data_IF_413501537062
#
_entry.id   IF_413501537062
#
_cell.length_a   1.000
_cell.length_b   1.000
_cell.length_c   1.000
_cell.angle_alpha   90.00
_cell.angle_beta   90.00
_cell.angle_gamma   90.00
#
_symmetry.space_group_name_H-M   'P 1'
#
loop_
_entity.id
_entity.type
_entity.pdbx_description
1 polymer ?
#
# COMPACT_ATOMS: atom_id res chain seq x y z
N UNK A 1 -15.04 -17.84 -34.45
CA UNK A 1 -15.44 -16.75 -35.21
C UNK A 1 -14.72 -15.58 -34.49
N UNK A 2 -13.87 -15.21 -36.56
CA UNK A 2 -13.01 -14.22 -36.58
C UNK A 2 -13.59 -12.83 -36.87
N UNK A 3 -13.51 -11.66 -36.20
CA UNK A 3 -13.85 -10.68 -37.24
C UNK A 3 -12.71 -9.58 -38.41
N UNK A 4 -13.08 -10.17 -39.04
CA UNK A 4 -12.30 -9.34 -40.58
C UNK A 4 -12.92 -8.21 -40.73
N UNK A 5 -12.63 -6.46 -40.07
CA UNK A 5 -12.83 -5.38 -40.36
C UNK A 5 -11.92 -5.00 -40.70
N UNK A 6 -11.44 -5.07 -42.03
CA UNK A 6 -10.57 -4.07 -42.77
C UNK A 6 -10.97 -2.56 -42.97
N UNK A 7 -10.33 -1.83 -42.33
CA UNK A 7 -10.14 -0.54 -42.57
C UNK A 7 -9.39 0.05 -43.34
N UNK A 8 -9.99 0.41 -44.58
CA UNK A 8 -9.56 0.49 -46.23
C UNK A 8 -8.55 1.63 -46.01
N UNK A 9 -7.65 1.30 -47.09
CA UNK A 9 -6.39 2.03 -46.72
C UNK A 9 -6.38 3.61 -47.31
N UNK A 10 -7.56 4.19 -47.70
CA UNK A 10 -8.10 5.43 -47.27
C UNK A 10 -8.23 6.33 -46.56
N UNK A 11 -9.02 5.29 -45.59
CA UNK A 11 -8.91 5.76 -43.84
C UNK A 11 -7.64 6.26 -43.60
N UNK A 12 -6.80 5.26 -43.84
CA UNK A 12 -5.38 5.57 -42.76
C UNK A 12 -4.18 7.14 -43.63
N UNK A 13 -5.10 7.69 -44.33
CA UNK A 13 -4.83 9.19 -44.99
C UNK A 13 -4.97 10.36 -44.28
N UNK A 14 -6.36 10.02 -43.97
CA UNK A 14 -7.17 11.50 -43.24
C UNK A 14 -6.88 11.50 -41.60
N UNK A 15 -6.27 10.62 -41.39
CA UNK A 15 -6.07 10.61 -39.50
C UNK A 15 -4.59 11.17 -39.14
N UNK A 16 -4.66 12.39 -38.56
CA UNK A 16 -3.38 12.68 -37.76
C UNK A 16 -2.76 11.73 -37.58
N UNK A 17 -0.83 11.92 -37.53
CA UNK A 17 -0.14 10.98 -36.84
C UNK A 17 -0.37 10.43 -35.50
N UNK A 18 -0.68 11.42 -34.73
CA UNK A 18 -0.73 11.32 -33.25
C UNK A 18 -2.15 10.36 -32.59
N UNK A 19 -3.00 10.07 -34.05
CA UNK A 19 -4.21 9.48 -33.04
C UNK A 19 -3.87 7.82 -34.26
N UNK A 20 -3.04 8.16 -34.96
CA UNK A 20 -3.05 6.21 -35.74
C UNK A 20 -2.17 5.94 -34.51
N UNK A 21 -0.97 6.74 -33.54
CA UNK A 21 0.03 6.10 -32.58
C UNK A 21 -1.02 5.27 -31.86
N UNK A 22 -1.98 6.13 -31.11
CA UNK A 22 -2.58 6.02 -30.26
C UNK A 22 -3.73 4.97 -29.97
N UNK A 23 -4.00 4.59 -31.54
CA UNK A 23 -5.07 3.54 -31.79
C UNK A 23 -4.29 2.35 -31.65
N UNK A 24 -2.70 1.97 -32.63
CA UNK A 24 -2.35 0.93 -32.59
C UNK A 24 -1.30 0.40 -31.32
N UNK A 25 -1.49 1.79 -30.78
CA UNK A 25 -1.06 1.23 -28.74
C UNK A 25 -2.07 0.36 -27.89
N UNK A 26 -2.91 1.04 -28.33
CA UNK A 26 -4.44 0.52 -27.35
C UNK A 26 -4.56 -1.20 -27.97
N UNK A 27 -4.55 -1.38 -29.59
CA UNK A 27 -4.77 -2.73 -29.92
C UNK A 27 -3.83 -4.10 -29.78
N UNK A 28 -2.34 -3.39 -29.51
CA UNK A 28 -1.41 -4.54 -28.72
C UNK A 28 -1.04 -4.43 -27.88
N UNK A 29 -2.31 -4.02 -26.86
CA UNK A 29 -1.69 -4.31 -24.96
C UNK A 29 -1.82 -5.87 -25.11
N UNK A 30 -1.17 -6.66 -25.67
CA UNK A 30 -0.50 -8.26 -24.94
C UNK A 30 -1.33 -8.89 -24.35
N UNK A 31 -2.36 -9.65 -24.74
CA UNK A 31 -2.63 -10.95 -24.18
C UNK A 31 -1.71 -11.51 -24.05
N UNK A 32 -0.81 -11.71 -22.39
CA UNK A 32 0.34 -12.37 -22.20
C UNK A 32 -0.32 -13.69 -21.95
N UNK A 33 -0.38 -14.70 -22.65
CA UNK A 33 -0.43 -16.34 -22.70
C UNK A 33 0.78 -17.00 -22.62
N UNK A 34 1.04 -17.52 -21.17
CA UNK A 34 2.06 -18.65 -20.55
C UNK A 34 1.63 -19.62 -22.05
N UNK A 35 2.22 -20.39 -22.65
CA UNK A 35 2.35 -21.88 -23.40
C UNK A 35 3.44 -22.43 -23.71
N UNK A 36 4.32 -23.12 -22.62
CA UNK A 36 5.58 -23.29 -23.59
C UNK A 36 5.64 -24.49 -24.30
N UNK A 37 6.09 -24.51 -25.39
CA UNK A 37 5.76 -25.34 -26.44
C UNK A 37 6.50 -26.42 -25.97
N UNK A 38 6.11 -27.74 -26.35
CA UNK A 38 6.55 -29.08 -26.32
C UNK A 38 7.26 -29.11 -27.30
N UNK A 39 8.10 -30.11 -27.63
CA UNK A 39 9.30 -30.34 -28.43
C UNK A 39 9.04 -32.04 -28.91
N UNK A 40 8.62 -32.26 -29.99
CA UNK A 40 8.54 -33.45 -30.74
C UNK A 40 10.32 -34.31 -30.98
N UNK A 41 10.71 -35.50 -30.62
CA UNK A 41 12.05 -35.51 -30.47
C UNK A 41 12.88 -36.53 -32.32
N UNK A 42 13.49 -36.53 -31.93
CA UNK A 42 14.27 -37.46 -32.96
C UNK A 42 14.45 -37.52 -34.76
N UNK A 43 15.89 -36.72 -35.54
CA UNK A 43 16.52 -38.06 -36.18
C UNK A 43 17.68 -37.68 -37.13
N UNK A 44 19.15 -37.19 -36.89
CA UNK A 44 20.08 -37.62 -37.78
C UNK A 44 20.17 -38.10 -38.81
N UNK A 45 21.51 -36.37 -39.25
CA UNK A 45 22.87 -36.85 -39.67
C UNK A 45 22.30 -35.83 -41.18
N UNK A 46 23.50 -35.02 -42.14
CA UNK A 46 24.11 -33.74 -42.04
C UNK A 46 24.26 -33.36 -43.12
N UNK A 47 24.00 -31.93 -42.84
CA UNK A 47 24.37 -31.34 -44.49
C UNK A 47 25.25 -30.21 -44.32
N UNK A 48 26.26 -30.06 -45.13
CA UNK A 48 27.58 -29.24 -44.73
C UNK A 48 27.10 -27.83 -45.41
N UNK A 49 27.86 -26.54 -44.83
CA UNK A 49 27.98 -25.30 -45.29
C UNK A 49 27.11 -23.50 -45.15
N UNK A 50 27.42 -23.52 -44.47
CA UNK A 50 28.52 -22.00 -44.93
C UNK A 50 28.00 -20.90 -43.89
N UNK A 51 29.52 -20.81 -43.03
CA UNK A 51 29.28 -19.53 -42.03
C UNK A 51 29.56 -18.20 -42.35
N UNK A 52 28.35 -17.44 -42.05
CA UNK A 52 28.30 -15.76 -42.40
C UNK A 52 27.38 -15.35 -40.84
N UNK A 53 27.90 -15.06 -40.07
CA UNK A 53 27.40 -14.23 -39.70
C UNK A 53 28.16 -14.14 -38.07
N UNK A 54 28.80 -12.76 -37.88
CA UNK A 54 29.44 -12.72 -36.69
C UNK A 54 29.02 -12.43 -34.95
N UNK A 55 29.14 -13.27 -34.60
CA UNK A 55 28.60 -12.91 -33.26
C UNK A 55 28.14 -11.67 -32.90
N UNK A 56 27.16 -10.83 -32.78
CA UNK A 56 26.51 -10.30 -32.63
C UNK A 56 25.81 -10.19 -31.37
N UNK A 57 26.75 -10.14 -30.09
CA UNK A 57 27.13 -9.68 -28.98
C UNK A 57 25.67 -8.46 -28.63
N UNK A 58 25.01 -9.20 -28.02
CA UNK A 58 23.54 -7.99 -27.44
C UNK A 58 24.09 -7.32 -26.54
N UNK A 59 25.23 -6.24 -27.03
CA UNK A 59 25.41 -5.41 -25.96
C UNK A 59 24.27 -4.92 -25.50
N UNK A 60 24.57 -4.54 -24.25
CA UNK A 60 23.56 -4.25 -23.15
C UNK A 60 23.62 -2.35 -23.29
N UNK A 61 22.36 -2.17 -23.75
CA UNK A 61 22.17 -0.49 -24.33
C UNK A 61 22.42 -0.31 -22.43
N UNK A 62 23.38 1.29 -22.77
CA UNK A 62 24.10 1.85 -21.31
C UNK A 62 23.07 2.02 -20.50
N UNK A 63 21.86 2.92 -20.84
CA UNK A 63 20.88 2.75 -20.38
C UNK A 63 20.08 2.11 -19.08
N UNK A 64 20.48 1.02 -19.44
CA UNK A 64 19.85 -0.11 -18.80
C UNK A 64 20.85 -0.37 -17.15
N UNK A 65 21.96 -0.25 -17.43
CA UNK A 65 22.93 -0.18 -16.31
C UNK A 65 22.55 1.09 -15.51
N UNK A 66 22.62 1.92 -16.38
CA UNK A 66 22.26 3.86 -15.32
C UNK A 66 21.01 3.48 -14.47
N UNK A 67 20.24 2.72 -15.30
CA UNK A 67 19.08 3.00 -13.94
C UNK A 67 19.07 1.43 -12.60
N UNK A 68 19.98 0.61 -13.34
CA UNK A 68 20.32 -0.43 -12.22
C UNK A 68 22.07 0.13 -11.02
N UNK A 69 22.37 1.04 -11.89
CA UNK A 69 23.16 1.28 -11.07
C UNK A 69 23.37 2.88 -9.85
N UNK A 70 22.49 2.97 -10.37
CA UNK A 70 21.66 3.93 -9.22
C UNK A 70 20.92 3.43 -7.88
N UNK A 71 20.86 2.07 -8.10
CA UNK A 71 20.10 1.19 -7.39
C UNK A 71 21.24 0.60 -6.39
N UNK A 72 22.10 1.13 -6.13
CA UNK A 72 23.05 -0.01 -5.27
C UNK A 72 22.80 0.92 -3.72
N UNK A 73 22.15 1.88 -3.80
CA UNK A 73 21.82 2.60 -2.58
C UNK A 73 20.53 2.26 -1.69
N UNK A 74 20.55 1.95 0.04
CA UNK A 74 19.34 2.06 0.05
C UNK A 74 18.43 2.71 0.03
N UNK A 75 16.79 2.06 0.27
CA UNK A 75 15.73 2.48 -0.46
C UNK A 75 15.30 4.07 -0.25
N UNK A 76 14.68 4.40 -1.15
CA UNK A 76 14.30 5.78 -1.14
C UNK A 76 13.32 5.65 0.17
N UNK A 77 12.49 4.83 0.22
CA UNK A 77 11.17 4.26 1.79
C UNK A 77 12.19 3.37 2.70
N UNK A 78 12.43 3.41 3.64
CA UNK A 78 12.79 1.89 4.40
C UNK A 78 11.43 2.26 5.28
N UNK A 79 11.36 0.61 5.80
CA UNK A 79 10.31 0.17 6.67
C UNK A 79 10.67 0.41 7.73
N UNK A 80 10.80 1.11 8.76
CA UNK A 80 10.78 1.45 10.17
C UNK A 80 10.23 0.50 11.08
N UNK A 81 8.79 0.74 10.77
CA UNK A 81 7.85 -0.21 12.25
C UNK A 81 7.01 -0.70 10.97
N UNK A 82 6.81 -1.94 12.08
CA UNK A 82 5.91 -3.21 11.30
C UNK A 82 4.81 -3.32 12.94
N UNK A 83 3.86 -3.54 13.08
CA UNK A 83 2.93 -3.55 13.99
C UNK A 83 2.39 -4.93 14.11
N UNK A 84 2.77 -5.77 13.55
CA UNK A 84 2.88 -7.41 13.59
C UNK A 84 1.82 -7.80 12.85
N UNK A 85 1.81 -9.04 11.55
CA UNK A 85 0.86 -9.13 10.98
C UNK A 85 -0.28 -10.37 11.61
N UNK A 86 -0.27 -10.65 12.85
CA UNK A 86 -1.31 -11.41 13.78
C UNK A 86 -1.84 -10.36 13.73
N UNK A 87 -1.50 -9.14 14.51
CA UNK A 87 -2.21 -8.24 15.12
C UNK A 87 -3.62 -8.05 14.00
N UNK A 88 -2.47 -7.09 13.19
CA UNK A 88 -3.31 -6.79 11.79
C UNK A 88 -4.38 -8.13 11.54
N UNK A 89 -4.18 -9.51 11.33
CA UNK A 89 -4.85 -10.41 10.70
C UNK A 89 -5.74 -10.40 11.46
N UNK A 90 -5.65 -10.48 13.06
CA UNK A 90 -6.76 -10.60 14.01
C UNK A 90 -7.94 -9.43 14.17
N UNK A 91 -7.41 -8.52 13.89
CA UNK A 91 -8.33 -7.13 13.53
C UNK A 91 -9.12 -7.24 11.95
N UNK A 92 -8.44 -7.72 11.08
CA UNK A 92 -9.56 -7.62 10.22
C UNK A 92 -9.97 -8.97 9.99
N UNK A 93 -9.54 -9.62 10.50
CA UNK A 93 -10.52 -11.09 11.42
C UNK A 93 -12.06 -10.47 11.95
N UNK A 94 -11.51 -9.87 12.65
CA UNK A 94 -12.47 -9.16 13.91
C UNK A 94 -13.84 -8.50 12.66
N UNK A 95 -12.96 -7.35 11.98
CA UNK A 95 -13.95 -6.25 11.12
C UNK A 95 -14.81 -7.30 10.27
N UNK A 96 -14.06 -8.20 9.29
CA UNK A 96 -15.27 -9.03 8.32
C UNK A 96 -16.27 -9.89 9.07
N UNK A 97 -16.06 -10.32 10.56
CA UNK A 97 -16.91 -11.50 11.06
C UNK A 97 -18.38 -10.37 11.88
N UNK A 98 -17.92 -8.86 12.16
CA UNK A 98 -18.91 -7.91 12.32
C UNK A 98 -19.88 -7.14 11.55
N UNK A 99 -19.17 -7.30 10.40
CA UNK A 99 -19.88 -6.76 9.16
C UNK A 99 -20.86 -8.06 8.75
N UNK A 100 -20.38 -9.25 8.83
CA UNK A 100 -21.04 -9.81 8.16
C UNK A 100 -22.44 -10.29 9.22
N UNK A 101 -21.98 -10.33 10.48
CA UNK A 101 -23.23 -10.46 11.54
C UNK A 101 -24.03 -9.20 11.12
N UNK A 102 -23.34 -8.20 11.37
CA UNK A 102 -24.37 -7.13 10.62
C UNK A 102 -25.18 -6.89 9.53
N UNK A 103 -24.74 -7.48 8.86
CA UNK A 103 -25.44 -8.17 6.93
C UNK A 103 -26.41 -9.44 7.42
N UNK A 104 -26.26 -10.21 7.90
CA UNK A 104 -27.31 -11.27 8.42
C UNK A 104 -28.59 -10.66 9.15
N UNK A 105 -27.92 -9.92 10.27
CA UNK A 105 -29.01 -9.06 11.11
C UNK A 105 -29.91 -8.23 9.86
N UNK A 106 -29.64 -7.18 9.21
CA UNK A 106 -29.90 -6.49 8.34
C UNK A 106 -30.74 -7.15 7.38
N UNK A 107 -30.37 -8.57 6.77
CA UNK A 107 -30.84 -9.16 5.43
C UNK A 107 -32.07 -10.63 5.46
N UNK A 108 -31.26 -10.95 6.97
CA UNK A 108 -32.34 -12.25 7.30
C UNK A 108 -33.36 -12.21 9.21
N UNK A 109 -32.28 -11.61 9.71
CA UNK A 109 -33.18 -11.15 11.37
C UNK A 109 -33.99 -10.52 11.55
N UNK A 110 -33.90 -8.79 11.10
CA UNK A 110 -34.74 -7.98 11.19
C UNK A 110 -35.98 -8.25 9.97
N UNK A 111 -35.81 -8.62 8.90
CA UNK A 111 -37.32 -8.85 8.21
C UNK A 111 -38.33 -10.02 8.88
N UNK A 112 -37.47 -10.90 9.45
CA UNK A 112 -38.19 -12.23 9.76
C UNK A 112 -39.23 -11.53 11.49
N UNK A 113 -38.56 -10.57 11.49
CA UNK A 113 -39.51 -10.30 13.12
C UNK A 113 -40.07 -8.79 12.70
N UNK A 114 -40.80 -8.76 11.48
CA UNK A 114 -41.20 -7.54 11.10
C UNK A 114 -42.76 -7.73 10.72
N UNK A 115 -43.34 -8.49 11.56
CA UNK A 115 -44.71 -8.56 11.66
C UNK A 115 -45.39 -8.20 12.44
N UNK A 116 -47.33 -8.57 12.29
CA UNK A 116 -47.78 -7.57 12.87
C UNK A 116 -47.59 -8.50 14.36
N UNK A 117 -47.24 -9.40 14.82
CA UNK A 117 -47.39 -10.20 16.21
C UNK A 117 -46.10 -9.66 17.14
N UNK A 118 -45.11 -8.89 16.50
CA UNK A 118 -43.87 -8.90 17.13
C UNK A 118 -44.05 -6.95 17.09
N UNK A 119 -43.36 -6.80 18.15
CA UNK A 119 -43.13 -5.39 18.65
C UNK A 119 -42.53 -4.54 17.45
N UNK A 120 -42.97 -3.37 16.66
CA UNK A 120 -42.25 -2.88 15.79
C UNK A 120 -41.15 -2.00 15.92
N UNK A 121 -40.73 -1.97 17.25
CA UNK A 121 -39.12 -1.99 17.62
C UNK A 121 -38.29 -2.54 17.37
N UNK A 122 -38.14 -4.44 17.92
CA UNK A 122 -37.53 -5.07 17.70
C UNK A 122 -37.02 -5.22 16.52
N UNK A 123 -37.59 -5.47 15.04
CA UNK A 123 -36.73 -5.05 13.51
C UNK A 123 -35.96 -3.97 13.82
N UNK A 124 -35.88 -2.56 14.21
CA UNK A 124 -35.12 -1.74 14.33
C UNK A 124 -33.89 -2.09 15.65
N UNK A 125 -34.22 -2.08 16.77
CA UNK A 125 -33.85 -2.63 17.89
C UNK A 125 -32.63 -3.68 17.47
N UNK A 126 -32.62 -4.84 16.78
CA UNK A 126 -31.90 -6.32 16.23
C UNK A 126 -30.78 -5.22 15.63
N UNK A 127 -31.24 -4.45 14.26
CA UNK A 127 -30.30 -3.42 13.39
C UNK A 127 -29.39 -2.99 14.19
N UNK A 128 -30.08 -1.74 14.88
CA UNK A 128 -28.79 -1.32 15.86
C UNK A 128 -28.10 -1.89 16.96
N UNK A 129 -28.45 -3.16 17.50
CA UNK A 129 -27.53 -4.18 18.04
C UNK A 129 -26.62 -4.80 17.62
N UNK A 130 -26.70 -5.17 16.32
CA UNK A 130 -25.94 -5.34 15.15
C UNK A 130 -24.72 -4.12 14.93
N UNK A 131 -25.43 -3.16 14.55
CA UNK A 131 -24.74 -1.96 13.99
C UNK A 131 -23.11 -1.63 14.88
N UNK A 132 -23.79 -2.03 16.24
CA UNK A 132 -22.83 -1.58 17.43
C UNK A 132 -21.16 -1.99 17.79
N UNK A 133 -21.16 -3.61 17.85
CA UNK A 133 -20.01 -3.97 17.30
C UNK A 133 -19.50 -3.88 16.13
N UNK A 134 -19.82 -3.82 14.79
CA UNK A 134 -19.26 -2.97 13.67
C UNK A 134 -18.93 -1.67 13.34
N UNK A 135 -19.52 -0.60 14.39
CA UNK A 135 -19.42 0.87 14.44
C UNK A 135 -17.84 0.61 15.60
N UNK A 136 -18.01 0.16 16.71
CA UNK A 136 -17.01 0.30 17.63
C UNK A 136 -15.87 -0.50 17.15
N UNK A 137 -15.60 -1.64 16.61
CA UNK A 137 -14.76 -2.49 16.06
C UNK A 137 -13.50 -1.01 14.85
N UNK A 138 -14.63 -0.57 14.05
CA UNK A 138 -14.00 0.21 13.16
C UNK A 138 -13.47 1.35 13.92
N UNK A 139 -14.26 1.79 14.91
CA UNK A 139 -13.89 2.87 15.54
C UNK A 139 -12.51 2.84 15.86
N UNK A 140 -12.28 1.66 16.82
CA UNK A 140 -11.22 1.44 17.47
C UNK A 140 -9.70 0.93 16.85
N UNK A 141 -10.01 0.68 15.88
CA UNK A 141 -8.62 -0.15 14.85
C UNK A 141 -8.70 0.94 14.16
N UNK A 142 -9.59 2.13 13.80
CA UNK A 142 -8.78 2.98 12.90
C UNK A 142 -7.99 3.81 13.11
N UNK A 143 -7.15 3.72 14.46
CA UNK A 143 -5.50 4.56 14.68
C UNK A 143 -4.78 3.38 14.14
N UNK A 144 -4.68 1.85 13.85
CA UNK A 144 -4.43 1.52 14.08
C UNK A 144 -3.42 1.43 12.71
N UNK A 145 -1.98 1.72 12.95
CA UNK A 145 -1.11 1.66 12.03
C UNK A 145 -0.42 0.23 12.08
N UNK A 146 -0.44 -0.19 10.57
CA UNK A 146 0.50 -1.78 9.96
C UNK A 146 1.92 -1.44 9.52
N UNK A 147 1.88 -0.23 9.20
CA UNK A 147 3.21 0.14 9.12
C UNK A 147 3.82 1.31 9.02
N UNK A 148 5.29 1.94 9.04
CA UNK A 148 6.16 3.16 9.20
C UNK A 148 6.94 2.57 8.48
N UNK A 149 7.11 4.06 7.26
CA UNK A 149 8.18 3.91 6.43
C UNK A 149 8.60 5.47 6.74
N UNK A 150 10.05 5.84 6.35
CA UNK A 150 10.33 7.39 6.39
C UNK A 150 11.17 7.45 5.31
N UNK A 151 11.26 8.28 4.38
CA UNK A 151 11.29 8.91 3.62
C UNK A 151 13.11 9.27 3.71
N UNK A 152 14.06 8.82 3.55
CA UNK A 152 15.33 8.79 2.97
C UNK A 152 16.12 9.72 1.84
N UNK A 153 16.51 10.92 2.41
CA UNK A 153 17.11 11.86 1.44
C UNK A 153 18.66 11.03 0.69
N UNK A 154 18.63 11.86 -0.31
CA UNK A 154 19.72 11.52 -1.08
C UNK A 154 21.26 10.77 -0.56
N UNK A 155 21.34 12.05 0.22
CA UNK A 155 22.74 11.86 0.91
C UNK A 155 22.56 10.63 2.24
N UNK A 156 21.93 10.22 2.68
CA UNK A 156 21.63 9.31 3.12
C UNK A 156 21.36 8.06 2.96
N UNK A 157 21.04 7.83 1.56
CA UNK A 157 20.94 6.49 0.70
C UNK A 157 22.04 6.05 0.40
N UNK A 158 23.51 6.58 0.79
CA UNK A 158 24.71 6.22 0.46
C UNK A 158 25.04 4.95 1.16
N UNK A 159 24.80 4.78 1.87
CA UNK A 159 25.60 3.39 2.43
C UNK A 159 24.21 3.23 4.12
N UNK A 160 24.61 2.15 4.53
CA UNK A 160 23.38 1.66 5.33
C UNK A 160 24.37 2.00 6.53
N UNK A 161 24.96 2.79 7.08
CA UNK A 161 25.85 3.17 8.10
C UNK A 161 24.95 5.01 8.17
N UNK A 162 25.17 5.48 7.03
CA UNK A 162 24.61 6.99 6.82
C UNK A 162 23.21 6.82 6.89
N UNK A 163 22.08 6.16 6.91
CA UNK A 163 20.90 5.97 6.80
C UNK A 163 20.60 5.65 8.11
N UNK A 164 21.34 4.85 9.17
CA UNK A 164 21.01 4.71 10.32
C UNK A 164 21.40 6.04 11.08
N UNK A 165 22.17 6.51 10.33
CA UNK A 165 22.86 7.88 11.41
C UNK A 165 22.07 8.97 11.38
N UNK A 166 21.38 8.94 10.03
CA UNK A 166 20.12 9.78 9.80
C UNK A 166 19.26 9.91 10.52
N UNK A 167 18.80 8.38 10.63
CA UNK A 167 17.89 8.13 11.39
C UNK A 167 17.60 8.48 12.76
N UNK A 168 18.86 8.59 13.47
CA UNK A 168 19.41 8.61 14.59
C UNK A 168 19.27 10.55 15.05
N UNK A 169 19.18 10.77 13.92
CA UNK A 169 19.46 12.53 14.16
C UNK A 169 18.43 12.96 13.48
N UNK A 170 17.03 12.38 13.20
CA UNK A 170 16.40 13.05 12.32
C UNK A 170 15.72 14.43 12.36
N UNK A 171 15.68 15.09 11.55
CA UNK A 171 15.24 16.37 11.80
C UNK A 171 13.33 16.48 11.60
N UNK A 172 13.27 17.88 12.29
CA UNK A 172 11.61 17.76 11.97
C UNK A 172 11.01 17.79 10.96
N UNK A 173 12.18 18.16 9.82
CA UNK A 173 11.23 18.45 8.34
C UNK A 173 10.88 17.16 8.25
N UNK A 174 11.65 15.77 8.27
CA UNK A 174 11.95 14.54 7.91
C UNK A 174 10.62 13.81 7.49
N UNK A 175 10.00 13.23 6.60
CA UNK A 175 9.18 12.44 5.94
C UNK A 175 8.58 11.63 6.55
N UNK A 176 7.31 11.24 7.12
CA UNK A 176 7.25 9.57 7.53
C UNK A 176 5.61 9.17 6.38
N UNK A 177 5.91 7.96 6.45
CA UNK A 177 4.56 7.71 5.49
C UNK A 177 3.76 6.38 6.86
N UNK A 178 2.93 6.60 7.19
CA UNK A 178 1.81 5.79 8.24
C UNK A 178 1.20 4.90 7.35
N UNK A 179 1.43 3.93 7.01
CA UNK A 179 0.37 3.17 6.49
C UNK A 179 -0.89 2.83 8.03
N UNK A 180 -2.13 2.89 7.59
CA UNK A 180 -3.26 2.72 8.59
C UNK A 180 -4.22 1.53 7.47
N UNK A 181 -5.38 1.10 8.07
CA UNK A 181 -6.32 0.70 7.32
C UNK A 181 -7.61 1.72 7.97
N UNK A 182 -8.42 1.93 5.94
CA UNK A 182 -9.63 2.42 6.34
C UNK A 182 -11.12 1.44 6.91
N UNK A 183 -12.20 1.61 6.99
CA UNK A 183 -13.18 1.20 7.48
C UNK A 183 -13.54 0.23 6.62
N UNK A 184 -13.37 0.62 5.37
CA UNK A 184 -13.59 -0.60 4.12
C UNK A 184 -12.56 -1.36 3.91
N UNK A 185 -12.02 -1.86 5.13
CA UNK A 185 -10.35 -2.62 4.98
C UNK A 185 -8.94 -2.49 4.05
N UNK A 186 -8.67 -1.33 3.51
CA UNK A 186 -8.18 -0.78 2.39
C UNK A 186 -6.99 0.00 3.23
N UNK A 187 -5.85 -0.81 3.18
CA UNK A 187 -4.76 -0.03 3.76
C UNK A 187 -4.95 1.19 3.06
N UNK A 188 -4.85 2.74 3.74
CA UNK A 188 -4.34 4.49 3.93
C UNK A 188 -2.85 4.75 3.99
N UNK A 189 -2.13 4.85 3.47
CA UNK A 189 -0.84 5.98 3.60
C UNK A 189 -1.22 7.47 3.81
N UNK A 190 -0.41 7.88 4.95
CA UNK A 190 -0.70 9.38 5.32
C UNK A 190 0.48 9.49 5.19
N UNK A 191 0.62 10.69 4.84
CA UNK A 191 2.11 11.76 4.78
C UNK A 191 2.22 12.36 6.22
N UNK A 192 3.48 12.53 6.87
CA UNK A 192 3.26 13.69 7.87
C UNK A 192 4.78 14.02 7.85
N UNK A 193 5.43 15.04 8.79
CA UNK A 193 6.15 15.35 8.94
C UNK A 193 6.64 15.17 10.57
N UNK A 194 7.63 14.90 10.84
CA UNK A 194 8.18 14.24 12.62
C UNK A 194 7.81 15.74 13.17
N UNK A 195 8.17 16.72 12.50
CA UNK A 195 7.57 17.96 13.18
C UNK A 195 6.35 18.31 13.82
N UNK A 196 5.16 17.77 13.00
CA UNK A 196 3.77 17.87 13.13
C UNK A 196 3.18 16.69 14.40
N UNK A 197 4.23 15.98 14.03
CA UNK A 197 3.89 14.61 15.16
C UNK A 197 4.17 14.81 16.82
N UNK A 198 2.67 14.80 17.96
CA UNK A 198 2.77 15.41 18.89
C UNK A 198 2.47 13.90 19.83
N UNK A 199 2.72 13.35 21.16
CA UNK A 199 2.21 12.28 22.10
C UNK A 199 0.60 13.16 22.06
N UNK A 200 -0.23 11.87 21.65
CA UNK A 200 -1.74 11.66 22.35
C UNK A 200 -1.76 10.98 23.04
N UNK A 201 -2.96 10.52 23.89
CA UNK A 201 -3.92 10.45 24.91
C UNK A 201 -5.04 9.85 24.73
N UNK A 202 -5.63 8.86 24.38
CA UNK A 202 -7.49 8.63 24.70
C UNK A 202 -7.34 8.13 25.26
N UNK A 203 -8.70 8.34 26.29
CA UNK A 203 -8.95 7.14 27.30
C UNK A 203 -10.58 6.34 26.17
N UNK A 204 -11.15 6.65 25.29
CA UNK A 204 -12.02 5.65 24.53
C UNK A 204 -11.49 4.68 23.42
N UNK A 205 -10.10 5.43 22.85
CA UNK A 205 -9.63 4.37 22.16
C UNK A 205 -8.07 4.60 22.18
N UNK A 206 -7.31 3.52 21.57
CA UNK A 206 -5.87 3.58 21.51
C UNK A 206 -5.14 4.73 20.51
N UNK A 207 -4.30 5.48 20.85
CA UNK A 207 -3.74 6.25 20.32
C UNK A 207 -2.19 6.74 21.51
N UNK A 208 -1.31 6.72 19.98
CA UNK A 208 -0.33 6.92 20.82
C UNK A 208 0.37 8.55 20.29
N UNK A 209 -0.09 8.99 19.29
CA UNK A 209 0.78 10.30 18.47
C UNK A 209 -0.54 10.51 17.63
N UNK A 210 -0.34 12.12 17.63
CA UNK A 210 -1.39 12.62 16.14
C UNK A 210 -0.88 13.80 15.63
N UNK A 211 -1.22 13.86 14.06
CA UNK A 211 -0.33 14.73 13.39
C UNK A 211 -1.42 16.08 13.45
N UNK A 212 -0.47 17.05 13.77
CA UNK A 212 -1.30 19.04 13.61
C UNK A 212 -1.64 19.24 12.27
N UNK A 213 -0.53 18.67 11.44
CA UNK A 213 -1.09 19.35 10.18
C UNK A 213 -0.99 18.33 9.30
N UNK A 214 -2.06 17.37 8.97
CA UNK A 214 -2.25 16.47 8.24
C UNK A 214 -2.69 16.98 6.57
N UNK A 215 -1.85 16.20 5.52
CA UNK A 215 -2.39 16.16 4.59
C UNK A 215 -3.37 16.59 3.98
N UNK A 216 -3.84 17.62 3.19
CA UNK A 216 -4.90 18.21 2.63
C UNK A 216 -5.35 17.00 1.86
N UNK A 217 -7.36 16.70 1.83
CA UNK A 217 -7.41 15.31 1.11
C UNK A 217 -8.38 15.85 -0.26
N UNK A 218 -8.79 14.95 -0.82
CA UNK A 218 -9.92 15.47 -1.64
C UNK A 218 -11.36 15.19 -1.12
N UNK A 219 -11.82 16.00 -1.34
CA UNK A 219 -13.40 15.94 -0.61
C UNK A 219 -14.29 14.56 -0.60
N UNK A 220 -13.90 13.66 -1.51
CA UNK A 220 -14.64 12.65 -1.68
C UNK A 220 -13.41 11.21 -1.19
N UNK A 221 -12.42 11.69 -0.60
CA UNK A 221 -11.50 10.63 -0.10
C UNK A 221 -11.57 10.94 1.37
N UNK A 222 -12.78 11.56 2.01
CA UNK A 222 -12.76 11.95 3.20
C UNK A 222 -11.82 12.48 3.51
N UNK A 223 -11.66 12.65 5.46
CA UNK A 223 -10.74 13.15 6.26
C UNK A 223 -9.49 12.11 6.41
N UNK A 224 -8.86 13.23 6.15
CA UNK A 224 -6.72 12.49 6.40
C UNK A 224 -7.21 12.30 7.54
N UNK A 225 -6.75 10.58 8.63
CA UNK A 225 -6.73 10.41 9.72
C UNK A 225 -4.94 11.33 10.68
N UNK A 226 -6.04 11.70 11.49
CA UNK A 226 -5.02 12.74 12.50
C UNK A 226 -4.45 11.98 13.81
N UNK A 227 -4.94 11.00 14.04
CA UNK A 227 -4.85 10.20 15.09
C UNK A 227 -4.05 8.56 14.81
N UNK A 228 -3.13 8.06 15.58
CA UNK A 228 -2.49 7.04 14.27
C UNK A 228 -1.26 6.54 16.28
N UNK A 229 -1.73 5.28 16.26
CA UNK A 229 -1.65 3.92 17.32
C UNK A 229 -0.52 3.70 16.96
N UNK A 230 0.58 2.68 17.57
CA UNK A 230 1.84 2.35 17.47
C UNK A 230 2.31 1.59 18.84
N UNK A 231 2.74 0.45 18.87
CA UNK A 231 3.30 0.07 19.68
C UNK A 231 4.89 0.50 19.61
N UNK A 232 5.73 0.78 21.04
CA UNK A 232 6.95 1.23 21.36
C UNK A 232 7.94 0.87 20.75
N UNK A 233 7.47 -0.38 20.36
CA UNK A 233 8.85 -0.89 20.09
C UNK A 233 8.23 -2.19 18.52
N UNK A 234 8.64 -1.82 17.71
CA UNK A 234 8.42 -2.30 15.96
C UNK A 234 8.71 -3.77 16.60
N UNK A 235 8.07 -4.71 15.76
CA UNK A 235 7.81 -6.20 15.70
C UNK A 235 9.55 -6.61 15.47
N UNK A 236 9.89 -7.21 15.99
CA UNK A 236 11.55 -7.97 15.61
C UNK A 236 10.84 -8.76 14.37
N UNK A 237 11.96 -8.58 13.39
CA UNK A 237 12.14 -9.37 11.78
C UNK A 237 13.55 -9.26 11.16
N UNK A 238 13.58 -10.09 9.87
CA UNK A 238 15.22 -9.86 9.68
C UNK A 238 15.34 -8.80 9.04
N UNK A 239 16.76 -8.16 9.31
CA UNK A 239 17.01 -6.69 8.98
C UNK A 239 16.88 -6.96 7.58
N UNK A 240 17.00 -5.90 6.51
CA UNK A 240 17.20 -6.05 5.44
C UNK A 240 17.56 -4.65 4.71
N UNK A 241 18.09 -4.52 3.58
CA UNK A 241 18.27 -3.38 2.84
C UNK A 241 16.93 -2.14 3.06
N UNK A 242 15.82 -2.25 3.35
CA UNK A 242 14.75 -2.31 3.16
C UNK A 242 14.02 -1.96 4.83
N UNK A 243 14.25 -2.59 5.43
CA UNK A 243 13.75 -2.96 6.66
C UNK A 243 14.74 -3.05 8.11
N UNK A 244 14.57 -1.62 8.69
CA UNK A 244 15.35 -1.68 10.17
C UNK A 244 14.45 -1.00 11.27
N UNK A 245 13.96 -2.53 12.15
CA UNK A 245 13.00 -2.41 12.96
C UNK A 245 13.19 -1.58 14.42
N UNK A 246 14.54 -1.17 14.68
CA UNK A 246 15.76 -0.85 15.47
C UNK A 246 15.67 0.61 15.58
N UNK A 247 15.16 1.03 14.37
CA UNK A 247 15.45 2.91 14.40
C UNK A 247 14.17 3.16 14.82
N UNK A 248 12.76 2.67 14.96
CA UNK A 248 11.41 2.80 15.07
C UNK A 248 11.67 3.90 16.97
N UNK A 249 12.23 2.74 17.87
CA UNK A 249 12.62 3.35 19.40
C UNK A 249 13.16 4.66 19.53
N UNK A 250 14.03 4.88 18.89
CA UNK A 250 14.76 6.80 18.41
C UNK A 250 13.73 7.33 17.82
N UNK A 251 12.92 7.40 16.80
CA UNK A 251 12.08 7.72 16.27
C UNK A 251 10.20 7.77 17.05
N UNK A 252 10.19 7.10 17.49
CA UNK A 252 9.09 7.37 19.03
C UNK A 252 9.31 8.02 19.60
N UNK A 253 10.58 7.98 20.21
CA UNK A 253 11.11 8.93 21.50
C UNK A 253 11.34 10.14 21.23
N UNK A 254 11.57 10.61 20.25
CA UNK A 254 11.77 11.77 19.01
C UNK A 254 10.62 12.63 19.19
N UNK A 255 9.40 11.76 18.51
CA UNK A 255 8.08 12.17 18.66
C UNK A 255 7.40 12.30 20.30
N UNK A 256 7.66 11.66 21.33
CA UNK A 256 7.20 11.81 22.50
C UNK A 256 7.94 13.40 22.89
N UNK A 257 9.51 13.90 22.58
CA UNK A 257 10.02 14.85 22.89
C UNK A 257 9.20 15.73 22.56
N UNK A 258 8.86 16.14 21.17
CA UNK A 258 8.45 17.06 20.32
C UNK A 258 6.74 17.72 21.62
N UNK A 259 6.02 16.91 21.88
CA UNK A 259 5.14 17.26 22.66
C UNK A 259 5.44 17.96 24.35
N UNK A 260 6.54 18.01 24.57
CA UNK A 260 7.01 18.14 25.91
C UNK A 260 7.48 19.72 25.18
N UNK A 261 8.45 20.08 24.18
CA UNK A 261 8.47 21.15 23.75
C UNK A 261 7.07 22.20 22.92
N UNK A 262 6.27 21.81 22.69
CA UNK A 262 4.98 22.40 22.54
C UNK A 262 4.10 22.69 23.42
N UNK A 263 4.80 22.24 24.68
CA UNK A 263 3.64 22.99 26.46
C UNK A 263 4.03 23.72 26.39
N UNK A 264 5.43 24.67 25.93
CA UNK A 264 6.06 25.68 27.05
C UNK A 264 5.69 26.64 25.81
#
# INVERSE_FOLDING_TARGET
>A
MRPFILLSAQLRSTLPRSVRRDLNSKLFTRLKTTQNPVQPPKSEVPFIKRNTTAPRNPQPSPAKHARLTFRKGPPERILIYHGGTGKTAILGTLRMTTIIIFGVSCFLVAPAFYTDEHPWYLAPAIVIASAFPMLFVTWTSAPYVTFVHLALPVFARRSREATIEYAKNLPQTATLYATTMRATSMPMKSEMRLGDLVPDKSFIRPVSFTNLNPAPTRWWEGKSPKHFYTDTKSKPGRPSSTFYPALWEHVYKQIQNNGALKKK
#
